data_IF_040065458702
#
_entry.id   IF_040065458702
#
_cell.length_a   1.000
_cell.length_b   1.000
_cell.length_c   1.000
_cell.angle_alpha   90.00
_cell.angle_beta   90.00
_cell.angle_gamma   90.00
#
_symmetry.space_group_name_H-M   'P 1'
#
loop_
_entity.id
_entity.type
_entity.pdbx_description
1 polymer ?
#
# COMPACT_ATOMS: atom_id res chain seq x y z
N UNK A 1 -18.52 -19.25 -5.44
CA UNK A 1 -19.98 -18.88 -5.09
C UNK A 1 -20.68 -20.22 -4.56
N UNK A 2 -20.96 -20.05 -2.85
CA UNK A 2 -21.45 -21.29 -2.32
C UNK A 2 -22.69 -20.68 -2.23
N UNK A 3 -24.00 -21.64 -2.30
CA UNK A 3 -24.79 -21.58 -1.40
C UNK A 3 -25.79 -22.78 -0.98
N UNK A 4 -26.85 -22.49 0.03
CA UNK A 4 -27.48 -23.38 0.60
C UNK A 4 -28.38 -24.03 -0.71
N UNK A 5 -28.53 -25.32 -1.14
CA UNK A 5 -29.59 -25.62 -1.67
C UNK A 5 -30.80 -25.15 -1.70
N UNK A 6 -31.28 -25.44 -0.58
CA UNK A 6 -32.86 -24.75 0.02
C UNK A 6 -32.80 -23.24 0.27
N UNK A 7 -31.82 -22.32 -0.43
CA UNK A 7 -31.91 -20.65 -0.37
C UNK A 7 -32.77 -20.42 -2.37
N UNK A 8 -33.98 -19.85 -1.64
CA UNK A 8 -34.80 -19.52 -2.86
C UNK A 8 -33.87 -18.46 -4.00
N UNK A 9 -32.96 -17.63 -3.28
CA UNK A 9 -33.12 -16.00 -3.80
C UNK A 9 -31.61 -16.23 -4.24
N UNK A 10 -30.54 -17.52 -4.59
CA UNK A 10 -29.49 -17.60 -4.32
C UNK A 10 -28.98 -16.76 -5.67
N UNK A 11 -29.26 -16.76 -6.71
CA UNK A 11 -29.52 -16.32 -8.30
C UNK A 11 -29.87 -15.41 -8.41
N UNK A 12 -30.48 -14.56 -7.75
CA UNK A 12 -30.21 -12.91 -7.41
C UNK A 12 -29.16 -12.33 -7.04
N UNK A 13 -28.70 -12.85 -5.58
CA UNK A 13 -28.24 -12.29 -4.57
C UNK A 13 -26.60 -12.40 -5.68
N UNK A 14 -26.31 -13.37 -6.22
CA UNK A 14 -25.43 -14.16 -6.89
C UNK A 14 -24.95 -12.85 -8.09
N UNK A 15 -26.41 -12.65 -8.83
CA UNK A 15 -26.11 -11.51 -9.75
C UNK A 15 -25.40 -10.03 -9.56
N UNK A 16 -25.78 -9.82 -8.23
CA UNK A 16 -26.01 -8.67 -7.39
C UNK A 16 -24.56 -8.17 -7.13
N UNK A 17 -24.02 -9.24 -6.51
CA UNK A 17 -22.54 -9.51 -6.01
C UNK A 17 -21.36 -9.56 -6.95
N UNK A 18 -22.09 -10.48 -8.26
CA UNK A 18 -20.96 -10.35 -9.60
C UNK A 18 -21.15 -8.69 -9.92
N UNK A 19 -22.32 -7.79 -10.00
CA UNK A 19 -22.15 -6.95 -10.54
C UNK A 19 -21.22 -5.58 -10.22
N UNK A 20 -21.43 -5.82 -8.14
CA UNK A 20 -20.76 -4.95 -7.74
C UNK A 20 -19.31 -5.60 -7.85
N UNK A 21 -19.15 -6.97 -7.31
CA UNK A 21 -17.64 -7.36 -8.24
C UNK A 21 -16.79 -6.63 -9.62
N UNK A 22 -17.81 -6.67 -10.08
CA UNK A 22 -17.27 -6.09 -11.73
C UNK A 22 -16.89 -4.41 -11.09
N UNK A 23 -17.83 -3.71 -10.53
CA UNK A 23 -17.59 -2.31 -10.16
C UNK A 23 -16.23 -2.58 -9.50
N UNK A 24 -16.23 -2.75 -8.54
CA UNK A 24 -14.99 -2.99 -7.57
C UNK A 24 -13.41 -2.89 -8.04
N UNK A 25 -13.78 -4.28 -9.04
CA UNK A 25 -12.36 -4.83 -9.56
C UNK A 25 -12.47 -4.13 -11.17
N UNK A 26 -12.97 -3.19 -11.85
CA UNK A 26 -12.87 -2.55 -12.83
C UNK A 26 -11.41 -2.04 -12.98
N UNK A 27 -10.67 -1.80 -13.76
CA UNK A 27 -9.24 -1.68 -14.24
C UNK A 27 -8.84 -0.20 -13.41
N UNK A 28 -9.64 0.61 -14.57
CA UNK A 28 -9.39 2.20 -14.32
C UNK A 28 -9.62 2.08 -13.03
N UNK A 29 -10.85 1.76 -12.65
CA UNK A 29 -11.20 2.14 -10.74
C UNK A 29 -10.03 1.86 -9.78
N UNK A 30 -9.72 0.41 -10.01
CA UNK A 30 -8.33 0.04 -9.36
C UNK A 30 -6.87 0.95 -9.53
N UNK A 31 -6.71 0.86 -10.87
CA UNK A 31 -5.93 2.51 -11.09
C UNK A 31 -5.87 3.34 -10.07
N UNK A 32 -7.07 4.33 -10.33
CA UNK A 32 -7.67 4.98 -9.62
C UNK A 32 -7.91 5.36 -8.13
N UNK A 33 -8.07 3.85 -7.52
CA UNK A 33 -7.89 3.98 -6.22
C UNK A 33 -6.33 3.59 -5.66
N UNK A 34 -5.46 3.31 -6.44
CA UNK A 34 -3.66 3.20 -6.03
C UNK A 34 -3.34 4.67 -6.16
N UNK A 35 -3.58 5.45 -7.30
CA UNK A 35 -2.79 6.68 -7.24
C UNK A 35 -3.49 7.98 -6.42
N UNK A 36 -4.55 6.95 -5.99
CA UNK A 36 -4.86 8.46 -4.77
C UNK A 36 -4.66 8.00 -3.44
N UNK A 37 -4.29 6.82 -3.30
CA UNK A 37 -3.73 6.39 -2.20
C UNK A 37 -2.10 6.95 -1.77
N UNK A 38 -1.55 6.62 -2.87
CA UNK A 38 -0.57 6.94 -3.46
C UNK A 38 -0.08 8.66 -2.95
N UNK A 39 -1.37 9.33 -3.34
CA UNK A 39 -1.08 11.02 -3.59
C UNK A 39 -1.39 11.77 -1.60
N UNK A 40 -2.17 10.77 -1.30
CA UNK A 40 -2.74 10.92 0.47
C UNK A 40 -1.78 10.47 1.11
N UNK A 41 -0.73 9.20 0.91
CA UNK A 41 0.73 9.16 1.50
C UNK A 41 1.82 10.01 1.05
N UNK A 42 2.01 10.57 0.06
CA UNK A 42 2.65 11.61 -0.63
C UNK A 42 2.36 12.55 0.65
N UNK A 43 0.95 13.41 0.87
CA UNK A 43 0.75 14.37 1.66
C UNK A 43 0.88 14.18 3.04
N UNK A 44 0.71 13.11 3.72
CA UNK A 44 1.09 12.73 4.27
C UNK A 44 2.37 12.53 4.98
N UNK A 45 3.12 12.17 4.23
CA UNK A 45 4.91 11.90 4.39
C UNK A 45 5.49 13.09 4.34
N UNK A 46 5.51 13.89 3.58
CA UNK A 46 5.57 15.30 3.15
C UNK A 46 4.94 16.21 4.76
N UNK A 47 4.11 16.17 5.18
CA UNK A 47 3.83 16.64 6.42
C UNK A 47 4.69 16.11 7.78
N UNK A 48 4.95 14.78 7.72
CA UNK A 48 5.64 14.11 8.96
C UNK A 48 7.66 14.53 8.09
N UNK A 49 7.91 15.16 7.47
CA UNK A 49 9.40 15.68 7.39
C UNK A 49 9.76 14.89 6.11
N UNK A 50 8.95 14.11 5.71
CA UNK A 50 9.21 12.96 4.51
C UNK A 50 9.59 14.04 3.52
N UNK A 51 10.30 14.31 2.87
CA UNK A 51 10.42 14.68 1.42
C UNK A 51 11.16 13.97 -0.01
N UNK A 52 10.02 14.28 -0.63
CA UNK A 52 9.56 12.90 -2.03
C UNK A 52 11.03 13.61 -2.48
N UNK A 53 11.84 11.91 -3.23
CA UNK A 53 13.02 13.05 -3.85
C UNK A 53 12.89 12.32 -5.46
N UNK A 54 12.10 11.62 -5.74
CA UNK A 54 11.31 10.65 -6.40
C UNK A 54 10.00 9.75 -6.88
N UNK A 55 9.53 10.28 -8.09
CA UNK A 55 8.57 8.55 -7.95
C UNK A 55 8.73 7.99 -9.61
N UNK A 56 8.37 7.03 -9.44
CA UNK A 56 8.24 5.53 -9.82
C UNK A 56 9.79 5.57 -10.80
N UNK A 57 10.53 5.21 -9.49
CA UNK A 57 12.08 5.40 -9.75
C UNK A 57 12.65 4.14 -9.68
N UNK A 58 13.60 3.56 -10.34
CA UNK A 58 14.93 2.64 -10.39
C UNK A 58 16.39 2.95 -10.15
N UNK A 59 16.36 4.72 -10.31
CA UNK A 59 17.98 4.84 -10.31
C UNK A 59 17.95 6.00 -8.86
N UNK A 60 18.89 5.56 -8.33
CA UNK A 60 19.16 6.55 -6.60
C UNK A 60 20.91 6.78 -6.56
N UNK A 61 21.76 8.22 -6.66
CA UNK A 61 23.02 8.79 -6.21
C UNK A 61 23.98 8.13 -6.97
N UNK A 62 23.77 7.64 -8.69
CA UNK A 62 24.41 7.03 -9.40
C UNK A 62 24.41 5.48 -9.60
N UNK A 63 23.43 4.46 -8.64
CA UNK A 63 23.20 3.44 -8.56
C UNK A 63 21.59 3.17 -9.59
N UNK A 64 21.70 2.56 -10.60
CA UNK A 64 20.58 2.39 -11.50
C UNK A 64 20.18 0.74 -11.86
N UNK A 65 18.87 0.47 -11.08
CA UNK A 65 18.32 -1.24 -11.14
C UNK A 65 17.90 -1.36 -12.50
N UNK A 66 18.83 -2.32 -13.65
CA UNK A 66 18.80 -2.82 -14.42
C UNK A 66 18.13 -4.45 -14.80
N UNK A 67 18.56 -5.05 -13.46
CA UNK A 67 17.70 -6.61 -13.43
C UNK A 67 16.15 -6.63 -14.36
N UNK A 68 15.25 -5.75 -13.55
CA UNK A 68 13.99 -6.11 -14.25
C UNK A 68 13.45 -4.46 -14.89
N UNK A 69 12.57 -4.49 -15.22
CA UNK A 69 11.54 -2.95 -15.07
C UNK A 69 10.88 -2.74 -14.13
N UNK A 70 10.99 -2.99 -12.91
CA UNK A 70 10.31 -2.68 -11.60
C UNK A 70 10.80 -1.69 -11.11
N UNK A 71 10.02 -0.18 -10.38
CA UNK A 71 10.47 0.98 -9.98
C UNK A 71 10.20 0.71 -8.91
N UNK A 72 10.66 1.67 -7.49
CA UNK A 72 9.91 1.86 -6.67
C UNK A 72 9.11 3.05 -6.68
N UNK A 73 7.20 3.16 -6.01
CA UNK A 73 6.68 4.36 -6.06
C UNK A 73 7.85 5.53 -5.62
N UNK A 74 7.59 5.48 -4.49
CA UNK A 74 8.65 7.04 -4.47
C UNK A 74 10.22 6.30 -3.96
N UNK A 75 11.46 7.39 -3.83
CA UNK A 75 12.10 7.98 -3.31
C UNK A 75 12.13 8.60 -2.28
N UNK A 76 12.30 9.22 -0.73
CA UNK A 76 11.81 9.97 0.64
C UNK A 76 13.19 10.16 1.04
N UNK A 77 13.22 11.56 1.30
CA UNK A 77 14.81 11.63 2.45
C UNK A 77 14.12 12.13 3.46
N UNK A 78 14.47 11.86 4.79
CA UNK A 78 14.80 12.33 6.18
C UNK A 78 15.61 12.29 6.76
N UNK A 79 16.30 13.17 7.47
CA UNK A 79 16.99 13.05 8.38
C UNK A 79 18.40 12.50 7.96
N UNK A 80 18.77 13.00 7.01
CA UNK A 80 19.62 12.16 5.78
C UNK A 80 19.70 10.59 5.43
N UNK A 81 18.71 10.10 5.80
CA UNK A 81 18.42 8.80 5.46
C UNK A 81 17.25 8.66 4.14
N UNK A 82 17.93 7.86 3.24
CA UNK A 82 17.21 7.70 2.41
C UNK A 82 16.35 6.93 2.02
N UNK A 83 15.14 6.52 1.74
CA UNK A 83 14.03 4.92 1.76
C UNK A 83 12.99 5.19 0.28
N UNK A 84 13.33 4.00 -0.09
CA UNK A 84 13.02 3.20 -1.28
C UNK A 84 11.18 2.94 -0.53
N UNK A 85 10.15 3.65 -0.93
CA UNK A 85 9.09 3.17 -0.83
C UNK A 85 7.96 2.39 -1.93
N UNK A 86 7.14 1.45 -1.32
CA UNK A 86 6.46 0.50 -2.03
C UNK A 86 4.92 0.65 -1.07
N UNK A 87 3.90 1.44 -2.10
CA UNK A 87 2.32 1.38 -1.55
C UNK A 87 1.46 0.39 -2.24
N UNK A 88 1.23 -0.64 -0.92
CA UNK A 88 0.05 -1.29 -1.99
C UNK A 88 -1.50 -1.35 -1.24
N UNK A 89 -2.27 -0.64 -1.76
CA UNK A 89 -3.78 0.38 -1.49
C UNK A 89 -4.67 -1.32 -1.87
N UNK A 90 -4.42 -2.31 -2.07
CA UNK A 90 -5.03 -3.64 -2.82
C UNK A 90 -5.95 -4.61 -1.53
N UNK A 91 -6.74 -5.82 -1.94
CA UNK A 91 -7.59 -6.64 -1.26
C UNK A 91 -7.03 -7.38 -1.86
N UNK A 92 -5.28 -8.04 -1.94
CA UNK A 92 -4.75 -9.10 -1.74
C UNK A 92 -3.19 -8.11 -1.27
N UNK A 93 -2.76 -9.17 -0.66
CA UNK A 93 -1.05 -8.70 -0.31
C UNK A 93 -0.17 -8.63 -1.37
N UNK A 94 1.16 -7.98 -1.57
CA UNK A 94 1.95 -8.09 -2.54
C UNK A 94 2.44 -9.68 -2.67
N UNK A 95 2.63 -9.56 -3.77
CA UNK A 95 2.96 -11.36 -3.63
C UNK A 95 4.46 -11.77 -3.42
N UNK A 96 5.18 -12.61 -2.95
CA UNK A 96 6.43 -13.59 -2.45
C UNK A 96 7.38 -12.74 -2.96
N UNK A 97 7.51 -13.11 -4.44
CA UNK A 97 8.82 -12.66 -5.59
C UNK A 97 8.23 -11.56 -5.75
N UNK A 98 7.54 -10.31 -5.99
CA UNK A 98 7.80 -9.16 -6.13
C UNK A 98 8.05 -8.44 -4.69
N UNK A 99 7.41 -8.68 -3.55
CA UNK A 99 8.15 -8.58 -2.25
C UNK A 99 9.71 -8.23 -2.25
N UNK A 100 10.24 -9.62 -2.53
CA UNK A 100 11.55 -9.87 -2.83
C UNK A 100 12.34 -8.86 -4.01
N UNK A 101 11.68 -8.76 -4.65
CA UNK A 101 12.41 -8.13 -5.91
C UNK A 101 12.86 -6.63 -5.87
N UNK A 102 11.43 -5.90 -5.12
CA UNK A 102 12.04 -4.48 -4.36
C UNK A 102 12.23 -4.39 -3.17
N UNK A 103 12.54 -5.24 -2.55
CA UNK A 103 13.77 -5.68 -1.42
C UNK A 103 14.85 -5.48 -2.00
N UNK A 104 15.26 -6.49 -3.08
CA UNK A 104 16.79 -6.34 -3.65
C UNK A 104 17.21 -5.20 -4.14
N UNK A 105 16.14 -4.71 -5.15
CA UNK A 105 16.24 -3.21 -5.75
C UNK A 105 16.15 -2.23 -4.53
N UNK A 106 15.32 -2.09 -3.12
CA UNK A 106 16.38 -1.20 -2.27
C UNK A 106 17.53 -1.25 -2.10
N UNK A 107 18.06 -2.89 -1.91
CA UNK A 107 19.56 -2.78 -1.67
C UNK A 107 20.54 -2.61 -2.38
N UNK A 108 20.37 -2.54 -3.76
CA UNK A 108 21.02 -2.21 -5.02
C UNK A 108 21.21 -1.11 -4.87
N UNK A 109 20.19 0.24 -4.73
CA UNK A 109 20.04 1.21 -4.54
C UNK A 109 21.05 2.02 -3.43
N UNK A 110 21.05 1.48 -2.43
CA UNK A 110 21.61 1.83 -0.76
C UNK A 110 20.14 2.30 -0.15
N UNK A 111 19.20 1.89 -0.26
CA UNK A 111 17.76 2.68 0.14
C UNK A 111 17.23 1.77 1.46
N UNK A 112 16.81 2.01 2.27
CA UNK A 112 16.23 1.44 3.88
C UNK A 112 14.63 1.31 2.94
N UNK A 113 14.53 0.09 2.86
CA UNK A 113 12.72 -0.45 2.50
C UNK A 113 11.93 -0.02 3.63
N UNK A 114 11.03 0.72 2.87
CA UNK A 114 9.72 1.61 3.68
C UNK A 114 8.64 0.68 2.84
N UNK A 115 7.57 0.19 3.12
CA UNK A 115 6.64 -0.83 2.68
C UNK A 115 5.31 -0.41 3.26
N UNK A 116 4.20 0.19 2.60
CA UNK A 116 3.42 1.37 3.02
C UNK A 116 1.73 -0.07 2.43
N UNK A 117 1.62 -1.09 3.63
CA UNK A 117 0.42 -2.21 2.80
C UNK A 117 -1.14 -2.08 3.85
N UNK A 118 -1.53 -2.19 2.99
CA UNK A 118 -3.23 -2.99 4.00
C UNK A 118 -2.64 -3.94 4.67
N UNK A 119 -2.53 -4.91 4.05
CA UNK A 119 -1.94 -5.84 4.86
C UNK A 119 -0.85 -6.90 4.79
N UNK A 120 0.07 -7.85 5.48
CA UNK A 120 0.66 -8.56 5.10
C UNK A 120 1.05 -10.20 6.06
N UNK A 121 1.18 -10.97 5.65
CA UNK A 121 1.76 -11.62 6.72
C UNK A 121 3.38 -11.77 7.54
N UNK A 122 3.07 -11.92 8.57
CA UNK A 122 3.66 -11.67 9.60
C UNK A 122 5.17 -11.91 9.02
N UNK A 123 5.55 -13.09 8.30
CA UNK A 123 6.52 -13.47 7.62
C UNK A 123 7.21 -12.42 6.75
N UNK A 124 6.17 -11.59 6.36
CA UNK A 124 6.73 -10.63 4.79
C UNK A 124 7.07 -9.58 6.23
N UNK A 125 6.70 -8.69 7.04
CA UNK A 125 7.30 -8.04 8.09
C UNK A 125 8.22 -8.41 8.79
N UNK A 126 8.49 -10.00 8.96
CA UNK A 126 9.77 -10.22 9.81
C UNK A 126 10.94 -10.23 8.82
N UNK A 127 10.70 -10.08 7.35
CA UNK A 127 11.69 -10.32 6.42
C UNK A 127 11.95 -8.91 5.90
N UNK A 128 11.35 -7.29 6.03
CA UNK A 128 11.70 -6.35 5.95
C UNK A 128 12.67 -5.74 7.29
N UNK A 129 12.18 -6.21 8.18
CA UNK A 129 12.60 -5.85 9.26
C UNK A 129 14.19 -6.59 9.60
N UNK A 130 13.86 -7.28 9.36
CA UNK A 130 15.17 -7.92 9.85
C UNK A 130 16.29 -8.63 9.22
N UNK A 131 16.10 -8.91 7.70
CA UNK A 131 17.16 -9.00 7.08
C UNK A 131 17.33 -7.71 6.36
N UNK A 132 16.56 -7.09 5.97
CA UNK A 132 16.53 -5.45 5.09
C UNK A 132 17.13 -4.20 6.21
N UNK A 133 16.57 -4.60 7.39
CA UNK A 133 16.04 -2.97 8.02
C UNK A 133 15.21 -2.36 7.90
N UNK A 134 14.70 -2.91 7.05
CA UNK A 134 13.25 -1.85 6.52
C UNK A 134 11.92 -1.47 7.61
N UNK A 135 10.92 -1.14 7.07
CA UNK A 135 10.13 -1.23 8.09
C UNK A 135 8.64 -1.31 7.04
N UNK A 136 7.53 -1.76 7.38
CA UNK A 136 6.46 -2.36 6.88
C UNK A 136 5.21 -1.69 7.98
N UNK A 137 4.76 -0.46 7.30
CA UNK A 137 3.77 0.37 7.82
C UNK A 137 2.31 -0.62 7.11
N UNK A 138 1.39 -1.16 8.20
CA UNK A 138 0.42 -1.61 7.92
C UNK A 138 -1.05 -0.38 8.23
N UNK A 139 -2.12 -0.44 7.80
CA UNK A 139 -3.28 0.45 7.54
C UNK A 139 -4.26 -0.86 7.99
N UNK A 140 -5.78 -0.06 8.37
CA UNK A 140 -6.71 -1.10 8.45
C UNK A 140 -7.46 -1.38 7.22
N UNK A 141 -8.00 0.00 6.57
CA UNK A 141 -9.00 0.22 5.80
C UNK A 141 -8.50 0.65 4.35
N UNK A 142 -9.22 0.12 3.34
CA UNK A 142 -8.56 0.64 2.07
C UNK A 142 -8.72 1.57 1.25
N UNK A 143 -8.04 2.71 1.00
CA UNK A 143 -8.81 4.02 0.81
C UNK A 143 -8.75 4.16 -0.83
N UNK A 144 -9.81 4.81 -0.42
CA UNK A 144 -10.85 5.16 -2.07
C UNK A 144 -10.95 6.67 -2.25
N UNK A 145 -10.71 7.16 -3.59
CA UNK A 145 -10.89 8.47 -4.04
C UNK A 145 -12.26 8.88 -3.55
N UNK A 146 -12.52 10.44 -3.35
CA UNK A 146 -13.94 10.68 -2.94
C UNK A 146 -14.84 10.82 -3.85
N UNK A 147 -15.95 10.52 -4.09
CA UNK A 147 -17.29 10.52 -4.64
C UNK A 147 -17.90 9.10 -4.69
N UNK A 148 -17.30 8.06 -3.95
CA UNK A 148 -18.17 6.66 -4.43
C UNK A 148 -18.21 6.49 -3.01
N UNK A 149 -18.71 7.20 -2.24
CA UNK A 149 -19.47 6.89 -0.56
C UNK A 149 -20.82 6.01 -1.17
N UNK A 150 -21.56 6.34 -2.18
CA UNK A 150 -22.62 5.11 -2.06
C UNK A 150 -22.42 3.15 -2.49
N UNK A 151 -21.14 3.72 -3.29
CA UNK A 151 -20.66 2.14 -3.57
C UNK A 151 -20.10 1.64 -2.25
N UNK A 152 -18.58 2.49 -1.82
CA UNK A 152 -18.38 1.87 -0.82
C UNK A 152 -19.22 1.18 0.82
N UNK A 153 -20.60 1.96 0.24
CA UNK A 153 -21.80 1.56 1.55
C UNK A 153 -22.38 0.27 1.09
N UNK A 154 -22.65 0.46 -0.21
CA UNK A 154 -22.83 -0.73 -0.69
C UNK A 154 -22.10 -2.42 -0.85
N UNK A 155 -20.58 -1.97 -0.43
CA UNK A 155 -19.69 -2.91 -0.16
C UNK A 155 -19.57 -3.17 1.15
N UNK A 156 -19.57 -2.46 2.14
CA UNK A 156 -19.33 -2.82 3.41
C UNK A 156 -20.63 -3.57 3.68
N UNK A 157 -21.61 -3.13 3.43
CA UNK A 157 -22.83 -3.87 3.49
C UNK A 157 -22.88 -5.58 2.94
N UNK A 158 -22.17 -5.54 1.88
CA UNK A 158 -22.38 -6.70 1.04
C UNK A 158 -21.49 -7.51 1.29
N UNK A 159 -20.03 -7.18 1.27
CA UNK A 159 -19.24 -7.77 1.45
C UNK A 159 -18.41 -7.72 2.92
N UNK A 160 -18.54 -6.71 3.67
CA UNK A 160 -18.19 -6.87 5.02
C UNK A 160 -16.58 -6.07 4.47
N UNK A 161 -16.08 -6.06 3.04
CA UNK A 161 -14.75 -5.07 3.24
C UNK A 161 -14.80 -3.76 3.82
N UNK A 162 -13.36 -3.91 4.74
CA UNK A 162 -13.03 -2.26 5.24
C UNK A 162 -12.36 -1.53 4.40
N UNK A 163 -13.42 -0.59 3.78
CA UNK A 163 -13.47 0.44 3.03
C UNK A 163 -13.31 1.99 2.87
N UNK A 164 -12.87 3.08 2.78
CA UNK A 164 -13.38 4.24 3.35
C UNK A 164 -12.73 5.21 2.06
N UNK A 165 -12.81 6.52 2.33
CA UNK A 165 -12.83 7.48 1.48
C UNK A 165 -12.27 9.10 2.78
N UNK A 166 -11.64 8.57 3.20
CA UNK A 166 -10.75 9.70 4.09
C UNK A 166 -10.61 10.71 3.58
N UNK A 167 -10.43 11.76 4.57
CA UNK A 167 -9.84 13.23 3.74
C UNK A 167 -8.44 13.27 4.05
N UNK A 168 -7.74 12.00 5.46
CA UNK A 168 -6.29 12.50 5.53
C UNK A 168 -5.99 10.90 6.24
N UNK A 169 -4.50 10.72 5.55
CA UNK A 169 -4.24 9.08 6.56
C UNK A 169 -4.32 9.73 8.10
N UNK A 170 -4.58 8.29 8.85
CA UNK A 170 -4.88 8.19 10.50
C UNK A 170 -3.28 8.96 10.69
N UNK A 171 -3.18 10.08 11.96
CA UNK A 171 -2.43 10.70 12.43
C UNK A 171 -1.59 8.83 13.14
N UNK A 172 -2.47 8.45 13.87
CA UNK A 172 -1.69 7.06 14.50
C UNK A 172 -0.85 6.33 13.49
N UNK A 173 -0.81 6.13 12.07
CA UNK A 173 -0.05 5.30 11.36
C UNK A 173 1.39 5.82 10.75
N UNK A 174 1.01 7.28 10.58
CA UNK A 174 2.21 8.31 10.47
C UNK A 174 2.94 8.29 11.61
N UNK A 175 2.28 8.56 13.12
CA UNK A 175 3.05 8.48 14.41
C UNK A 175 4.15 7.22 14.19
N UNK A 176 3.34 6.19 14.10
CA UNK A 176 4.05 4.47 13.96
C UNK A 176 5.47 4.99 13.56
N UNK A 177 5.35 5.10 12.02
CA UNK A 177 6.64 5.29 11.25
C UNK A 177 7.14 6.64 11.29
N UNK A 178 7.21 7.89 11.91
CA UNK A 178 7.87 8.45 12.83
C UNK A 178 8.53 8.26 13.87
N UNK A 179 8.26 7.47 14.78
CA UNK A 179 8.46 6.83 15.73
C UNK A 179 9.72 5.86 15.62
N UNK A 180 9.86 4.75 14.14
CA UNK A 180 10.69 4.02 14.08
C UNK A 180 11.66 5.00 13.31
N UNK A 181 11.49 6.00 12.14
CA UNK A 181 12.35 6.59 11.78
C UNK A 181 13.19 7.34 13.01
N UNK A 182 12.33 8.11 13.89
CA UNK A 182 13.73 8.87 14.82
C UNK A 182 14.35 7.41 15.81
N UNK A 183 13.98 6.70 16.61
CA UNK A 183 14.91 5.35 16.85
C UNK A 183 15.88 5.13 15.72
N UNK A 184 15.50 4.78 14.56
CA UNK A 184 16.61 4.70 13.87
C UNK A 184 17.73 5.75 13.74
N UNK A 185 17.34 7.08 13.46
CA UNK A 185 18.36 8.49 13.59
C UNK A 185 19.00 8.09 13.92
N UNK A 186 18.64 8.06 15.84
CA UNK A 186 19.75 8.07 16.57
C UNK A 186 20.36 7.06 17.08
N UNK A 187 20.80 6.02 15.58
CA UNK A 187 21.59 4.85 15.52
C UNK A 187 22.41 5.62 14.47
N UNK A 188 22.18 6.42 13.79
CA UNK A 188 23.30 6.67 12.42
C UNK A 188 24.31 7.41 12.49
#
# INVERSE_FOLDING_TARGET
FYAHPKYRYWKREQKQLLALLERIFDSEFTQAVGRHAEMMFDSALSRHGFMIKGKDVNSWNGATWTETNHNLDRIVVRDGIAYGIEIKNTQNYIQRPELDLKLDLCKHLGLVPLFIMRFAPKSYMHRIAKNYRGFGLLYEEQIYPFGHNTLLAEVRETIGLKVQSPRDIKDGDMQRLANWHNKRAEKS
#
